data_IF_484106833263
#
_entry.id   IF_484106833263
#
_cell.length_a   1.000
_cell.length_b   1.000
_cell.length_c   1.000
_cell.angle_alpha   90.00
_cell.angle_beta   90.00
_cell.angle_gamma   90.00
#
_symmetry.space_group_name_H-M   'P 1'
#
loop_
_entity.id
_entity.type
_entity.pdbx_description
1 polymer ?
#
# COMPACT_ATOMS: atom_id res chain seq x y z
N UNK A 1 -1.50 4.58 10.45
CA UNK A 1 -0.96 3.03 10.58
C UNK A 1 -1.57 2.95 12.00
N UNK A 2 -1.16 3.76 13.34
CA UNK A 2 -1.09 3.78 14.27
C UNK A 2 -3.01 3.98 15.09
N UNK A 3 -3.83 4.20 13.87
CA UNK A 3 -5.11 4.62 14.33
C UNK A 3 -5.95 3.30 13.07
N UNK A 4 -5.44 2.37 12.49
CA UNK A 4 -5.94 1.20 11.75
C UNK A 4 -5.35 0.38 12.37
N UNK A 5 -5.91 -0.92 12.78
CA UNK A 5 -6.14 -2.07 13.61
C UNK A 5 -4.97 -3.27 12.54
N UNK A 6 -4.29 -2.28 12.06
CA UNK A 6 -3.32 -3.35 11.21
C UNK A 6 -1.78 -3.41 11.74
N UNK A 7 -1.93 -4.26 12.42
CA UNK A 7 -0.48 -5.18 12.49
C UNK A 7 0.38 -5.54 11.50
N UNK A 8 1.15 -4.73 10.79
CA UNK A 8 2.42 -4.20 10.35
C UNK A 8 3.68 -4.94 10.88
N UNK A 9 4.31 -6.03 10.76
CA UNK A 9 5.28 -6.94 11.17
C UNK A 9 6.85 -6.12 10.42
N UNK A 10 7.68 -5.84 11.37
CA UNK A 10 8.67 -4.80 10.85
C UNK A 10 9.29 -6.05 9.74
N UNK A 11 9.31 -7.04 9.34
CA UNK A 11 10.15 -7.80 8.90
C UNK A 11 9.50 -8.03 7.09
N UNK A 12 7.95 -7.37 7.35
CA UNK A 12 7.09 -7.82 6.05
C UNK A 12 6.72 -6.63 5.06
N UNK A 13 7.62 -5.70 5.83
CA UNK A 13 7.82 -4.14 4.91
C UNK A 13 8.60 -4.03 3.62
N UNK A 14 9.89 -4.23 4.09
CA UNK A 14 11.19 -4.43 3.13
C UNK A 14 10.62 -5.42 1.98
N UNK A 15 10.02 -6.92 2.30
CA UNK A 15 10.03 -7.26 1.17
C UNK A 15 8.85 -6.99 0.32
N UNK A 16 7.80 -6.50 0.97
CA UNK A 16 6.45 -5.60 0.15
C UNK A 16 7.08 -4.61 -0.74
N UNK A 17 7.95 -3.68 -0.23
CA UNK A 17 8.45 -2.77 -0.94
C UNK A 17 9.17 -2.62 -1.85
N UNK A 18 10.21 -4.04 -2.14
CA UNK A 18 10.78 -4.96 -3.18
C UNK A 18 10.06 -5.70 -3.80
N UNK A 19 8.90 -5.87 -3.91
CA UNK A 19 7.93 -6.50 -4.49
C UNK A 19 7.13 -5.09 -5.72
N UNK A 20 6.46 -4.40 -4.97
CA UNK A 20 5.62 -3.01 -5.73
C UNK A 20 6.29 -2.50 -6.21
N UNK A 21 8.23 -2.39 -6.26
CA UNK A 21 9.13 -1.42 -6.93
C UNK A 21 9.49 -2.47 -8.07
N UNK A 22 9.47 -4.12 -7.76
CA UNK A 22 9.92 -5.09 -9.14
C UNK A 22 8.52 -4.87 -10.11
N UNK A 23 7.69 -4.84 -9.54
CA UNK A 23 5.83 -4.40 -10.14
C UNK A 23 5.26 -2.94 -11.03
N UNK A 24 6.93 -2.39 -10.87
CA UNK A 24 7.02 -1.07 -11.38
C UNK A 24 6.06 0.24 -10.76
N UNK A 25 5.14 -0.41 -9.68
CA UNK A 25 4.10 0.82 -9.27
C UNK A 25 4.60 1.66 -7.93
N UNK A 26 6.21 1.23 -7.23
CA UNK A 26 6.88 2.24 -6.95
C UNK A 26 8.61 2.12 -7.70
N UNK A 27 8.64 3.60 -7.46
CA UNK A 27 10.05 3.88 -7.87
C UNK A 27 10.77 4.62 -6.50
N UNK A 28 12.11 4.64 -6.01
CA UNK A 28 13.22 5.05 -4.66
C UNK A 28 13.73 6.26 -5.26
N UNK A 29 14.27 6.97 -4.79
CA UNK A 29 15.31 8.23 -4.79
C UNK A 29 16.28 7.33 -3.35
N UNK A 30 18.00 7.82 -3.72
CA UNK A 30 18.88 7.78 -2.66
C UNK A 30 18.44 9.46 -2.08
N UNK A 31 18.61 9.46 -0.10
CA UNK A 31 19.16 10.45 0.38
C UNK A 31 19.98 10.06 1.66
N UNK A 32 20.64 11.44 1.18
CA UNK A 32 21.75 10.80 2.41
C UNK A 32 21.16 11.44 3.49
N UNK A 33 21.54 10.48 4.25
CA UNK A 33 21.42 11.21 6.14
C UNK A 33 22.54 11.80 6.72
N UNK A 34 21.67 12.78 7.21
CA UNK A 34 22.63 13.40 8.15
C UNK A 34 23.24 12.93 8.95
N UNK A 35 23.05 11.46 9.65
CA UNK A 35 23.62 10.43 10.69
C UNK A 35 23.22 9.42 9.72
N UNK A 36 24.36 8.69 9.00
CA UNK A 36 24.05 7.44 9.23
C UNK A 36 24.13 6.99 7.53
N UNK A 37 23.97 5.44 7.41
CA UNK A 37 24.34 5.58 5.93
C UNK A 37 22.80 5.73 4.79
N UNK A 38 22.77 5.82 3.64
CA UNK A 38 22.00 6.49 3.06
C UNK A 38 20.46 6.13 3.07
N UNK A 39 19.76 6.20 2.93
CA UNK A 39 18.29 6.48 3.38
C UNK A 39 17.65 6.08 1.82
N UNK A 40 16.83 4.74 1.21
CA UNK A 40 15.79 4.59 0.08
C UNK A 40 14.55 5.78 0.52
N UNK A 41 13.91 6.23 0.00
CA UNK A 41 12.93 7.07 -0.25
C UNK A 41 11.76 6.43 -1.62
N UNK A 42 10.86 5.71 -1.39
CA UNK A 42 9.82 5.15 -2.39
C UNK A 42 9.05 6.04 -2.25
N UNK A 43 7.95 6.07 -3.86
CA UNK A 43 7.45 7.20 -4.16
C UNK A 43 6.01 6.01 -5.22
N UNK A 44 4.73 6.43 -4.99
CA UNK A 44 4.24 5.86 -6.49
C UNK A 44 4.73 6.52 -7.73
N UNK A 45 4.56 5.49 -8.98
CA UNK A 45 4.96 5.65 -10.10
C UNK A 45 3.82 6.39 -10.78
N UNK A 46 3.89 6.89 -11.79
CA UNK A 46 2.45 7.52 -12.37
C UNK A 46 1.36 5.79 -12.88
N UNK A 47 2.05 4.73 -13.01
CA UNK A 47 1.19 2.97 -13.07
C UNK A 47 0.70 3.01 -11.71
N UNK A 48 1.79 3.37 -10.53
CA UNK A 48 1.40 2.71 -9.44
C UNK A 48 -0.02 4.24 -8.67
N UNK A 49 -0.09 4.68 -9.75
CA UNK A 49 -0.87 5.55 -8.86
C UNK A 49 -2.78 5.27 -9.41
N UNK A 50 -2.19 4.89 -11.29
CA UNK A 50 -3.27 4.28 -11.78
C UNK A 50 -4.02 3.03 -10.83
N UNK A 51 -2.64 1.83 -10.81
CA UNK A 51 -2.91 0.53 -9.83
C UNK A 51 -3.70 0.83 -8.45
N UNK A 52 -3.25 2.03 -7.98
CA UNK A 52 -4.19 2.25 -6.51
C UNK A 52 -5.49 2.75 -6.44
N UNK A 53 -5.81 3.64 -7.92
CA UNK A 53 -6.98 4.38 -8.19
C UNK A 53 -8.23 3.04 -8.36
N UNK A 54 -7.82 2.04 -9.26
CA UNK A 54 -8.52 0.87 -9.78
C UNK A 54 -8.32 -0.17 -8.69
N UNK A 55 -7.45 -0.75 -7.65
CA UNK A 55 -7.42 -0.77 -6.29
C UNK A 55 -8.19 -0.53 -4.89
N UNK A 56 -8.44 0.72 -5.21
CA UNK A 56 -9.90 1.46 -4.36
C UNK A 56 -10.61 1.32 -5.05
N UNK A 57 -11.38 1.06 -6.01
CA UNK A 57 -12.35 1.29 -6.71
C UNK A 57 -13.45 -0.19 -6.37
N UNK A 58 -12.45 -0.92 -6.50
CA UNK A 58 -12.07 -2.80 -6.60
C UNK A 58 -12.64 -3.32 -4.64
N UNK A 59 -12.43 -2.23 -4.45
CA UNK A 59 -12.34 -2.52 -2.59
C UNK A 59 -13.70 -1.72 -2.22
N UNK A 60 -14.16 -0.73 -2.58
CA UNK A 60 -15.31 0.05 -2.26
C UNK A 60 -16.67 -1.43 -2.95
N UNK A 61 -16.44 -1.65 -4.08
CA UNK A 61 -17.19 -3.20 -4.59
C UNK A 61 -17.39 -3.75 -3.82
N UNK A 62 -16.27 -4.60 -3.55
CA UNK A 62 -16.32 -5.20 -2.34
C UNK A 62 -16.89 -5.77 -1.15
N UNK A 63 -16.39 -4.10 -0.43
CA UNK A 63 -16.95 -3.56 0.92
C UNK A 63 -18.58 -3.69 0.49
N UNK A 64 -19.11 -2.82 -0.17
CA UNK A 64 -20.67 -2.52 -0.62
C UNK A 64 -21.20 -4.07 -1.12
N UNK A 65 -20.89 -4.77 -1.60
CA UNK A 65 -21.48 -6.57 -1.71
C UNK A 65 -21.48 -7.29 -0.35
N UNK A 66 -19.83 -7.22 0.58
CA UNK A 66 -20.15 -7.88 1.46
C UNK A 66 -21.43 -7.61 2.75
N UNK A 67 -21.25 -6.01 2.35
CA UNK A 67 -22.21 -5.12 3.70
C UNK A 67 -23.53 -5.18 3.13
N UNK A 68 -24.43 -5.97 1.73
CA UNK A 68 -25.36 -6.12 1.13
C UNK A 68 -25.80 -7.34 1.95
N UNK A 69 -24.58 -8.85 1.94
CA UNK A 69 -25.29 -9.96 2.06
C UNK A 69 -25.28 -10.08 3.74
N UNK A 70 -24.42 -9.02 4.81
CA UNK A 70 -24.65 -9.29 6.23
C UNK A 70 -25.28 -8.09 6.95
N UNK A 71 -26.39 -7.56 6.01
CA UNK A 71 -27.73 -6.40 6.56
C UNK A 71 -28.88 -8.14 7.00
N UNK A 72 -29.02 -7.75 8.04
CA UNK A 72 -29.84 -8.72 8.58
C UNK A 72 -31.18 -8.41 7.45
N UNK A 73 -31.71 -9.37 7.03
CA UNK A 73 -33.48 -9.52 6.91
C UNK A 73 -34.49 -9.11 7.83
N UNK A 74 -35.13 -7.92 7.64
CA UNK A 74 -35.92 -7.61 8.89
C UNK A 74 -36.87 -8.73 8.53
#
# INVERSE_FOLDING_TARGET
LKESNLVVVEGTLYPLLTRLKNDTLLTYRWEESTMGPPRKYYKLTPEGNNFLQELHKIWRDFVDTVEQIVKPIK
#
